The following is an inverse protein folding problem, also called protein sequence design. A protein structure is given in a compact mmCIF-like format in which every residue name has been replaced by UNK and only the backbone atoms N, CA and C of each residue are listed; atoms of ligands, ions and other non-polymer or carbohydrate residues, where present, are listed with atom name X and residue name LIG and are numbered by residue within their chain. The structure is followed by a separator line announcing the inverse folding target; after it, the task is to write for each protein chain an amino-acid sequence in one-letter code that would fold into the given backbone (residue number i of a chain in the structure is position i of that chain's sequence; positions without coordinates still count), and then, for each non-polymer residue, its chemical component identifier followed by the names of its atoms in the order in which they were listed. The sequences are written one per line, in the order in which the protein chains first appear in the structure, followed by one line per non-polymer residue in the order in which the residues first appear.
data_IF_241049177942
#
_entry.id   IF_241049177942
#
_cell.length_a   1.000
_cell.length_b   1.000
_cell.length_c   1.000
_cell.angle_alpha   90.00
_cell.angle_beta   90.00
_cell.angle_gamma   90.00
#
_symmetry.space_group_name_H-M   'P 1'
#
loop_
_entity.id
_entity.type
_entity.pdbx_description
1 polymer ?
#
# COMPACT_ATOMS: atom_id res chain seq x y z
N UNK A 1 6.23 -5.37 14.61
CA UNK A 1 6.51 -7.26 14.51
C UNK A 1 5.13 -7.96 14.43
N UNK A 2 4.55 -8.27 13.84
CA UNK A 2 3.47 -9.16 12.91
C UNK A 2 3.71 -10.20 13.41
N UNK A 3 3.13 -10.83 14.31
CA UNK A 3 3.29 -12.32 14.85
C UNK A 3 2.47 -12.92 14.16
N UNK A 4 3.15 -13.84 13.48
CA UNK A 4 2.26 -14.84 12.38
C UNK A 4 1.96 -16.25 13.36
N UNK A 5 0.88 -16.90 13.63
CA UNK A 5 0.90 -17.72 14.79
C UNK A 5 0.93 -18.85 14.06
N UNK A 6 0.39 -18.98 12.91
CA UNK A 6 0.81 -20.55 11.83
C UNK A 6 2.43 -20.97 11.91
N UNK A 7 3.61 -19.88 12.32
CA UNK A 7 4.49 -20.63 11.49
C UNK A 7 5.23 -20.70 13.33
N UNK A 8 4.52 -20.73 14.07
CA UNK A 8 4.94 -20.96 15.54
C UNK A 8 5.24 -22.53 15.88
N UNK A 9 4.98 -23.33 14.82
CA UNK A 9 4.87 -24.86 15.45
C UNK A 9 5.20 -25.74 14.09
N UNK A 10 5.93 -25.16 13.00
CA UNK A 10 6.07 -25.96 11.79
C UNK A 10 7.71 -25.97 11.91
N UNK A 11 7.96 -26.89 11.53
CA UNK A 11 9.01 -27.70 11.47
C UNK A 11 9.68 -29.00 10.33
N UNK A 12 9.28 -28.46 9.27
CA UNK A 12 9.02 -29.80 7.92
C UNK A 12 10.42 -29.73 7.81
N UNK A 13 10.58 -31.71 7.81
CA UNK A 13 11.92 -32.32 7.65
C UNK A 13 11.87 -32.79 6.00
N UNK A 14 11.14 -32.26 4.99
CA UNK A 14 11.30 -32.82 3.68
C UNK A 14 10.65 -31.82 2.82
N UNK A 15 11.02 -31.85 1.42
CA UNK A 15 10.90 -30.58 0.53
C UNK A 15 9.40 -30.95 0.00
N UNK A 16 8.45 -32.15 0.78
CA UNK A 16 6.90 -31.98 0.26
C UNK A 16 6.28 -31.66 0.98
N UNK A 17 6.83 -31.86 2.33
CA UNK A 17 6.26 -31.06 3.77
C UNK A 17 6.24 -29.64 3.41
N UNK A 18 7.38 -29.33 3.02
CA UNK A 18 6.93 -27.15 2.44
C UNK A 18 6.54 -27.26 1.65
N UNK A 19 6.30 -27.94 1.06
CA UNK A 19 5.14 -27.42 -0.53
C UNK A 19 3.80 -27.45 0.15
N UNK A 20 3.19 -28.72 0.95
CA UNK A 20 2.00 -28.67 2.04
C UNK A 20 1.95 -26.81 2.30
N UNK A 21 2.92 -26.83 3.45
CA UNK A 21 3.08 -25.43 4.43
C UNK A 21 3.16 -24.00 3.39
N UNK A 22 3.58 -24.12 2.32
CA UNK A 22 3.25 -23.06 1.25
C UNK A 22 1.97 -22.67 0.72
N UNK A 23 1.10 -24.13 0.54
CA UNK A 23 -0.60 -23.92 0.34
C UNK A 23 -0.87 -23.12 1.37
N UNK A 24 -1.04 -23.97 2.59
CA UNK A 24 -1.69 -23.02 3.80
C UNK A 24 -1.26 -21.72 4.26
N UNK A 25 -0.19 -21.24 4.39
CA UNK A 25 0.75 -19.84 4.36
C UNK A 25 -0.55 -18.95 3.08
N UNK A 26 -0.28 -19.34 1.77
CA UNK A 26 -0.89 -18.59 0.88
C UNK A 26 -2.46 -18.68 1.34
N UNK A 27 -2.92 -19.30 1.08
CA UNK A 27 -4.72 -19.52 1.98
C UNK A 27 -4.90 -18.26 2.85
N UNK A 28 -4.32 -18.26 4.00
CA UNK A 28 -4.08 -17.68 5.10
C UNK A 28 -3.93 -16.04 4.72
N UNK A 29 -2.92 -15.75 4.26
CA UNK A 29 -2.49 -14.55 3.30
C UNK A 29 -3.59 -14.10 2.51
N UNK A 30 -4.03 -15.30 1.63
CA UNK A 30 -5.63 -14.48 0.90
C UNK A 30 -6.73 -14.23 1.71
N UNK A 31 -7.06 -14.94 2.73
CA UNK A 31 -8.03 -14.87 3.73
C UNK A 31 -7.78 -13.41 4.64
N UNK A 32 -6.40 -13.43 5.35
CA UNK A 32 -6.22 -12.12 5.78
C UNK A 32 -6.18 -10.66 4.73
N UNK A 33 -5.89 -10.95 3.15
CA UNK A 33 -5.49 -9.68 2.52
C UNK A 33 -7.04 -10.11 1.42
N UNK A 34 -8.20 -10.38 1.64
CA UNK A 34 -8.95 -10.37 0.78
C UNK A 34 -9.96 -8.81 0.90
N UNK A 35 -9.89 -8.30 1.84
CA UNK A 35 -10.51 -6.98 2.10
C UNK A 35 -9.40 -5.96 0.93
N UNK A 36 -8.21 -6.61 0.96
CA UNK A 36 -7.31 -5.63 -0.09
C UNK A 36 -7.04 -5.64 -1.38
N UNK A 37 -8.26 -6.69 -1.70
CA UNK A 37 -9.07 -7.26 -3.23
C UNK A 37 -9.71 -5.81 -3.57
N UNK A 38 -10.55 -5.57 -2.53
CA UNK A 38 -11.56 -4.66 -2.61
C UNK A 38 -11.04 -3.00 -2.39
N UNK A 39 -9.50 -3.10 -2.49
CA UNK A 39 -8.99 -1.75 -3.00
C UNK A 39 -7.91 -1.89 -4.03
N UNK A 40 -8.08 -2.62 -4.78
CA UNK A 40 -7.41 -3.02 -5.79
C UNK A 40 -6.85 -1.85 -7.16
N UNK A 41 -8.49 -1.52 -7.39
CA UNK A 41 -8.72 -0.46 -8.23
C UNK A 41 -7.63 0.78 -7.54
N UNK A 42 -8.35 1.30 -6.15
CA UNK A 42 -7.68 2.25 -5.58
C UNK A 42 -5.86 2.12 -5.65
N UNK A 43 -5.40 1.32 -5.65
CA UNK A 43 -3.96 0.88 -5.69
C UNK A 43 -3.38 1.21 -6.95
N UNK A 44 -3.85 0.19 -8.23
CA UNK A 44 -3.80 0.28 -9.49
C UNK A 44 -3.80 1.80 -10.26
N UNK A 45 -5.18 3.00 -9.64
CA UNK A 45 -4.97 3.65 -9.55
C UNK A 45 -4.10 4.75 -9.34
N UNK A 46 -2.87 4.65 -8.24
CA UNK A 46 -2.09 4.85 -8.08
C UNK A 46 -1.17 4.33 -8.65
N UNK A 47 -0.52 2.79 -8.76
CA UNK A 47 0.74 2.35 -9.38
C UNK A 47 0.83 2.42 -10.19
N UNK A 48 -0.23 1.90 -11.59
CA UNK A 48 -0.50 1.98 -13.04
C UNK A 48 -1.47 2.61 -13.64
N UNK A 49 -2.08 3.69 -13.51
CA UNK A 49 -3.01 4.54 -14.24
C UNK A 49 -3.14 4.66 -15.46
N UNK A 50 -1.53 4.93 -16.49
CA UNK A 50 -1.85 4.85 -17.52
C UNK A 50 -2.20 3.68 -18.45
N UNK A 51 -1.88 2.46 -17.65
CA UNK A 51 -2.52 1.03 -18.19
C UNK A 51 -3.82 0.67 -18.10
N UNK A 52 -4.44 1.37 -16.77
CA UNK A 52 -5.59 0.70 -16.42
C UNK A 52 -6.98 0.76 -18.01
N UNK A 53 -7.74 -0.08 -17.71
CA UNK A 53 -8.75 0.02 -18.75
C UNK A 53 -10.11 0.85 -18.38
N UNK A 54 -10.09 1.96 -18.86
CA UNK A 54 -11.59 2.05 -18.46
C UNK A 54 -12.60 2.13 -17.91
N UNK A 55 -12.89 0.89 -18.77
CA UNK A 55 -14.08 0.32 -17.76
C UNK A 55 -13.70 -0.29 -16.91
N UNK A 56 -12.56 -0.46 -16.34
CA UNK A 56 -12.97 -0.66 -14.95
C UNK A 56 -12.52 -0.07 -13.41
N UNK A 57 -12.56 1.36 -13.96
CA UNK A 57 -12.34 2.45 -13.08
C UNK A 57 -14.00 3.05 -13.10
N UNK A 58 -14.34 3.08 -11.87
CA UNK A 58 -15.61 3.89 -11.21
C UNK A 58 -16.08 5.18 -12.49
N UNK A 59 -17.31 4.85 -12.65
CA UNK A 59 -18.02 5.83 -13.89
C UNK A 59 -17.27 7.69 -13.76
N UNK A 60 -17.24 8.03 -12.77
CA UNK A 60 -16.73 9.40 -12.18
C UNK A 60 -15.30 9.79 -12.43
N UNK A 61 -14.62 8.71 -12.75
CA UNK A 61 -12.92 8.60 -12.96
C UNK A 61 -12.44 8.09 -14.41
N UNK A 62 -13.70 7.84 -15.59
CA UNK A 62 -13.13 7.26 -16.43
C UNK A 62 -12.92 8.38 -17.40
N UNK A 63 -13.77 9.60 -17.48
CA UNK A 63 -13.61 10.77 -18.31
C UNK A 63 -11.58 11.39 -17.63
N UNK A 64 -11.39 11.48 -16.41
CA UNK A 64 -10.41 11.64 -16.07
C UNK A 64 -9.14 10.30 -16.59
N UNK A 65 -9.19 9.22 -16.52
CA UNK A 65 -7.88 8.38 -17.16
C UNK A 65 -7.86 8.36 -18.54
N UNK A 66 -9.18 8.45 -18.94
CA UNK A 66 -8.96 8.76 -21.04
C UNK A 66 -8.08 9.88 -20.61
N UNK A 67 -8.62 11.10 -20.42
CA UNK A 67 -7.53 12.21 -20.55
C UNK A 67 -6.13 12.12 -20.14
N UNK A 68 -5.90 11.47 -19.03
CA UNK A 68 -4.46 11.24 -18.73
C UNK A 68 -3.70 10.07 -19.59
N UNK A 69 -4.59 9.59 -19.94
CA UNK A 69 -4.09 8.65 -20.81
C UNK A 69 -3.33 8.72 -22.61
N UNK A 70 -4.74 9.70 -22.52
CA UNK A 70 -4.34 10.80 -23.96
C UNK A 70 -2.86 11.53 -24.46
N UNK A 71 -2.17 12.30 -22.85
CA UNK A 71 -1.35 13.06 -22.71
C UNK A 71 0.07 12.08 -22.73
N UNK A 72 0.83 12.42 -24.00
CA UNK A 72 2.12 11.91 -23.98
C UNK A 72 3.33 12.73 -22.97
N UNK A 73 2.95 13.55 -22.85
CA UNK A 73 3.86 14.40 -22.05
C UNK A 73 3.63 14.01 -20.45
N UNK A 74 2.83 13.74 -20.00
CA UNK A 74 2.20 13.69 -18.79
C UNK A 74 2.84 12.01 -18.32
N UNK A 75 2.90 10.88 -19.74
CA UNK A 75 3.17 9.98 -19.44
C UNK A 75 4.77 9.59 -19.87
N UNK A 76 5.02 10.56 -20.65
CA UNK A 76 7.12 10.62 -20.04
C UNK A 76 7.19 10.74 -18.71
N UNK A 77 6.54 12.11 -18.15
CA UNK A 77 6.75 12.37 -16.83
C UNK A 77 6.51 11.41 -15.72
N UNK A 78 5.59 10.58 -15.67
CA UNK A 78 5.49 9.62 -15.07
C UNK A 78 6.27 8.42 -14.84
N UNK A 79 7.10 8.16 -15.76
CA UNK A 79 7.92 6.99 -16.34
C UNK A 79 9.13 7.71 -15.57
N UNK A 80 9.17 8.82 -15.20
CA UNK A 80 10.79 9.18 -15.01
C UNK A 80 11.13 10.16 -13.88
N UNK A 81 9.59 9.82 -12.82
CA UNK A 81 9.80 10.33 -11.72
C UNK A 81 8.70 9.20 -10.20
N UNK A 82 8.87 9.32 -9.03
CA UNK A 82 8.75 9.32 -8.20
C UNK A 82 7.13 9.37 -7.99
N UNK A 83 6.00 8.48 -7.60
CA UNK A 83 4.71 7.88 -7.98
C UNK A 83 4.23 9.59 -6.94
N UNK A 84 4.61 9.89 -6.05
CA UNK A 84 3.91 10.89 -5.23
C UNK A 84 4.36 11.92 -5.34
N UNK A 85 5.50 12.17 -6.21
CA UNK A 85 5.93 13.38 -6.88
C UNK A 85 5.04 13.86 -8.28
N UNK A 86 5.16 12.60 -8.98
CA UNK A 86 3.92 13.07 -10.03
C UNK A 86 2.69 13.39 -9.89
N UNK A 87 2.14 12.56 -8.70
CA UNK A 87 0.45 13.27 -8.46
C UNK A 87 0.58 14.36 -7.97
N UNK A 88 1.20 15.05 -7.11
CA UNK A 88 1.83 15.72 -5.89
C UNK A 88 1.92 17.16 -7.09
N UNK A 89 2.61 16.85 -7.90
CA UNK A 89 3.19 18.32 -8.90
C UNK A 89 2.53 18.46 -10.56
N UNK A 90 2.35 17.33 -11.07
CA UNK A 90 1.96 17.23 -12.60
C UNK A 90 0.26 16.93 -12.90
N UNK A 91 -0.21 16.09 -11.72
CA UNK A 91 -1.67 16.18 -11.60
C UNK A 91 -2.02 17.06 -11.50
N UNK A 92 -3.16 18.32 -12.05
CA UNK A 92 -3.74 19.19 -11.92
C UNK A 92 -4.85 19.11 -11.50
N UNK A 93 -5.24 20.13 -10.23
CA UNK A 93 -6.46 19.86 -9.45
C UNK A 93 -7.63 19.96 -10.41
N UNK A 94 -7.60 21.43 -11.22
CA UNK A 94 -8.92 21.75 -11.71
C UNK A 94 -8.75 20.23 -12.83
N UNK A 95 -7.99 19.55 -13.60
CA UNK A 95 -8.27 18.80 -14.64
C UNK A 95 -8.27 17.42 -13.94
N UNK A 96 -7.87 16.97 -12.80
CA UNK A 96 -7.85 15.93 -12.37
C UNK A 96 -8.49 15.30 -10.97
N UNK A 97 -9.33 15.96 -10.45
CA UNK A 97 -9.55 16.47 -9.09
C UNK A 97 -9.63 15.09 -8.21
N UNK A 98 -10.42 14.28 -9.34
CA UNK A 98 -10.80 12.97 -8.73
C UNK A 98 -9.35 11.49 -8.10
N UNK A 99 -9.24 11.57 -9.65
CA UNK A 99 -7.39 11.33 -9.70
C UNK A 99 -6.40 11.42 -8.62
N UNK A 100 -6.14 12.68 -8.68
CA UNK A 100 -4.97 13.07 -7.63
C UNK A 100 -5.51 12.77 -6.07
N UNK A 101 -7.06 12.97 -5.78
CA UNK A 101 -7.50 12.47 -4.43
C UNK A 101 -7.18 11.59 -4.22
N UNK A 102 -7.71 10.47 -5.26
CA UNK A 102 -7.62 8.88 -5.04
C UNK A 102 -5.88 8.58 -5.01
N UNK A 103 -5.14 9.38 -5.52
CA UNK A 103 -3.61 8.59 -5.90
C UNK A 103 -3.14 9.21 -4.08
N UNK A 104 -3.36 10.46 -3.85
CA UNK A 104 -2.41 10.93 -2.38
C UNK A 104 -3.22 10.24 -1.55
N UNK A 105 -4.90 10.10 -1.30
CA UNK A 105 -5.20 8.88 -0.56
C UNK A 105 -4.30 7.75 -0.15
N UNK A 106 -4.01 7.01 -1.30
CA UNK A 106 -3.32 6.17 -1.09
C UNK A 106 -1.94 6.06 -0.91
N UNK A 107 -1.21 6.87 -1.54
CA UNK A 107 0.03 7.12 -1.05
C UNK A 107 -0.22 7.65 0.44
N UNK A 108 -0.60 8.38 1.40
CA UNK A 108 -0.93 8.24 2.86
C UNK A 108 -1.08 7.08 3.23
N UNK A 109 -1.88 5.91 2.93
CA UNK A 109 -1.69 4.93 3.50
C UNK A 109 -0.26 3.80 3.80
N UNK A 110 0.53 4.38 2.69
CA UNK A 110 2.02 3.94 2.85
C UNK A 110 3.05 4.30 3.48
N UNK A 111 2.45 6.03 3.39
CA UNK A 111 3.62 7.12 4.14
C UNK A 111 3.18 6.56 5.85
N UNK A 112 1.91 6.68 6.05
CA UNK A 112 1.65 6.90 7.76
C UNK A 112 2.02 5.69 8.27
N UNK A 113 2.11 4.32 7.32
CA UNK A 113 2.66 2.96 8.50
C UNK A 113 4.39 3.10 8.52
N UNK A 114 5.19 3.55 7.50
CA UNK A 114 6.43 4.02 8.14
C UNK A 114 6.38 4.98 8.88
N UNK A 115 5.80 6.17 9.04
CA UNK A 115 5.96 7.74 9.39
C UNK A 115 5.44 6.66 11.32
N UNK A 116 4.65 5.97 11.49
CA UNK A 116 4.05 5.42 12.55
C UNK A 116 5.33 4.18 13.20
N UNK A 117 5.80 3.71 12.36
CA UNK A 117 7.14 2.84 12.56
C UNK A 117 8.00 3.20 13.15
N UNK A 118 8.96 4.41 12.69
CA UNK A 118 9.61 5.00 12.93
C UNK A 118 9.86 5.80 13.99
N UNK A 119 8.14 6.61 14.16
CA UNK A 119 7.95 6.77 15.81
C UNK A 119 7.51 6.27 16.79
N UNK A 120 7.52 5.01 16.64
CA UNK A 120 7.10 3.91 17.83
C UNK A 120 8.48 3.48 18.06
N UNK A 121 9.32 3.17 17.15
CA UNK A 121 10.94 3.23 17.42
C UNK A 121 11.66 4.15 17.74
N UNK A 122 11.28 5.44 17.56
CA UNK A 122 11.46 6.70 18.66
C UNK A 122 11.30 6.31 20.00
N UNK A 123 10.08 6.19 20.49
CA UNK A 123 9.26 6.46 21.35
C UNK A 123 10.16 4.68 22.51
N UNK A 124 10.76 3.58 21.83
CA UNK A 124 11.34 2.67 22.46
C UNK A 124 12.25 3.48 22.49
N UNK A 125 13.14 4.20 22.04
CA UNK A 125 14.75 4.50 22.30
C UNK A 125 14.28 5.47 23.14
N UNK A 126 13.14 6.21 23.47
CA UNK A 126 13.52 7.83 24.79
C UNK A 126 12.81 7.53 25.95
N UNK A 127 12.55 5.85 25.84
CA UNK A 127 11.85 4.90 26.99
C UNK A 127 13.64 5.38 28.18
N UNK A 128 13.51 6.05 28.11
CA UNK A 128 14.71 6.34 29.65
C UNK A 128 14.00 5.18 30.87
N UNK A 129 15.30 4.79 31.71
CA UNK A 129 15.25 4.20 32.59
C UNK A 129 14.24 4.92 33.80
N UNK A 130 13.60 5.91 33.63
CA UNK A 130 12.72 6.94 34.76
C UNK A 130 11.79 5.98 34.44
N UNK A 131 11.28 5.57 33.34
CA UNK A 131 9.48 4.99 33.24
C UNK A 131 9.44 2.81 33.63
N UNK A 132 10.41 2.75 34.21
CA UNK A 132 10.39 1.89 34.64
C UNK A 132 10.13 1.64 36.37
N UNK A 133 9.52 2.57 36.43
CA UNK A 133 9.38 1.94 38.45
C UNK A 133 7.63 3.12 38.85
N UNK A 134 7.08 2.26 37.40
CA UNK A 134 5.26 2.19 38.24
C UNK A 134 5.72 0.85 39.07
N UNK A 135 6.05 1.32 40.22
CA UNK A 135 5.48 0.60 41.40
C UNK A 135 4.09 0.27 41.58
N UNK A 136 4.19 -1.11 40.99
CA UNK A 136 2.72 -1.76 41.88
C UNK A 136 2.72 -1.88 43.11
N UNK A 137 1.77 -0.71 43.55
CA UNK A 137 1.63 -0.87 45.09
C UNK A 137 -0.06 -2.00 44.97
#
# INVERSE_FOLDING_TARGET
MVHLPTLEGQKPSTTFECAGECVKLIEAFNERLKDMKSKQIELNLFATSFNMEPADVPDNLQYEIIQLQSNDELKATYNNLPLLEFYKRYISTDEFPTLRRCALKYASVFGTTYCCEQFFSQLIIEKSPLCSRVTRD
#
